data_IF_356617842062
#
_entry.id   IF_356617842062
#
_cell.length_a   1.000
_cell.length_b   1.000
_cell.length_c   1.000
_cell.angle_alpha   90.00
_cell.angle_beta   90.00
_cell.angle_gamma   90.00
#
_symmetry.space_group_name_H-M   'P 1'
#
loop_
_entity.id
_entity.type
_entity.pdbx_description
1 polymer ?
#
# COMPACT_ATOMS: atom_id res chain seq x y z
N UNK A 1 -30.92 -12.95 -16.57
CA UNK A 1 -31.71 -13.82 -15.84
C UNK A 1 -31.98 -14.76 -15.95
N UNK A 2 -32.19 -15.05 -17.43
CA UNK A 2 -32.39 -16.90 -17.72
C UNK A 2 -31.42 -17.52 -17.28
N UNK A 3 -30.31 -17.23 -17.99
CA UNK A 3 -28.77 -18.43 -18.03
C UNK A 3 -28.70 -18.69 -16.26
N UNK A 4 -29.00 -17.48 -15.18
CA UNK A 4 -28.29 -18.16 -13.79
C UNK A 4 -29.12 -19.24 -13.20
N UNK A 5 -30.87 -18.63 -13.92
CA UNK A 5 -31.84 -19.95 -13.26
C UNK A 5 -31.38 -21.22 -14.49
N UNK A 6 -30.93 -21.33 -15.57
CA UNK A 6 -30.45 -22.21 -16.26
C UNK A 6 -29.39 -22.93 -16.44
N UNK A 7 -28.31 -22.38 -16.12
CA UNK A 7 -27.40 -22.89 -16.28
C UNK A 7 -26.03 -22.20 -15.32
N UNK A 8 -25.92 -22.12 -13.98
CA UNK A 8 -25.18 -21.16 -13.30
C UNK A 8 -23.84 -21.44 -13.33
N UNK A 9 -23.53 -22.77 -13.98
CA UNK A 9 -21.83 -23.04 -14.31
C UNK A 9 -21.39 -22.03 -15.36
N UNK A 10 -22.21 -21.33 -16.29
CA UNK A 10 -22.18 -20.87 -17.21
C UNK A 10 -21.91 -19.21 -17.11
N UNK A 11 -22.52 -18.79 -16.35
CA UNK A 11 -22.26 -17.47 -15.76
C UNK A 11 -21.12 -16.92 -15.76
N UNK A 12 -20.32 -16.96 -14.56
CA UNK A 12 -18.90 -16.81 -14.80
C UNK A 12 -18.29 -16.58 -16.50
N UNK A 13 -18.67 -17.32 -16.73
CA UNK A 13 -17.96 -16.94 -18.54
C UNK A 13 -18.80 -16.51 -19.47
N UNK A 14 -20.17 -16.02 -18.86
CA UNK A 14 -20.98 -15.11 -19.47
C UNK A 14 -20.99 -13.50 -19.31
N UNK A 15 -21.04 -13.66 -18.07
CA UNK A 15 -19.92 -12.13 -17.39
C UNK A 15 -18.90 -11.86 -18.32
N UNK A 16 -17.46 -12.40 -17.82
CA UNK A 16 -16.25 -12.09 -18.81
C UNK A 16 -16.53 -11.88 -20.15
N UNK A 17 -17.41 -13.06 -20.84
CA UNK A 17 -17.41 -12.13 -22.46
C UNK A 17 -18.28 -10.99 -22.79
N UNK A 18 -19.27 -10.99 -21.84
CA UNK A 18 -19.64 -9.56 -21.66
C UNK A 18 -18.79 -8.04 -21.40
N UNK A 19 -17.64 -8.40 -20.25
CA UNK A 19 -16.93 -7.29 -20.21
C UNK A 19 -15.79 -7.35 -21.00
N UNK A 20 -15.56 -7.69 -21.90
CA UNK A 20 -14.67 -8.36 -22.70
C UNK A 20 -15.27 -7.25 -24.35
N UNK A 21 -16.49 -7.88 -24.50
CA UNK A 21 -17.12 -7.17 -25.47
C UNK A 21 -17.62 -5.66 -24.97
N UNK A 22 -17.92 -5.33 -23.66
CA UNK A 22 -18.40 -4.08 -23.18
C UNK A 22 -17.47 -2.61 -23.60
N UNK A 23 -16.60 -3.40 -22.69
CA UNK A 23 -15.34 -2.57 -22.26
C UNK A 23 -14.11 -2.78 -22.72
N UNK A 24 -13.69 -4.06 -22.86
CA UNK A 24 -12.36 -4.56 -23.76
C UNK A 24 -11.69 -5.80 -22.61
N UNK A 25 -10.81 -6.61 -23.05
CA UNK A 25 -10.48 -7.86 -22.96
C UNK A 25 -9.42 -7.36 -21.02
N UNK A 26 -8.85 -5.81 -21.44
CA UNK A 26 -7.82 -5.80 -20.70
C UNK A 26 -8.82 -5.55 -19.37
N UNK A 27 -10.13 -5.45 -18.85
CA UNK A 27 -10.83 -5.46 -17.71
C UNK A 27 -10.66 -6.85 -17.19
N UNK A 28 -10.54 -7.95 -17.85
CA UNK A 28 -10.44 -9.57 -17.35
C UNK A 28 -9.33 -9.88 -16.68
N UNK A 29 -8.34 -8.76 -17.00
CA UNK A 29 -6.96 -9.56 -16.13
C UNK A 29 -6.67 -8.15 -15.51
N UNK A 30 -6.33 -8.81 -13.86
CA UNK A 30 -6.16 -7.66 -12.63
C UNK A 30 -4.75 -7.48 -13.89
N UNK A 31 -4.57 -5.83 -13.50
CA UNK A 31 -3.18 -5.05 -13.85
C UNK A 31 -2.10 -5.74 -13.15
N UNK A 32 -0.91 -5.37 -13.39
CA UNK A 32 0.19 -6.02 -12.81
C UNK A 32 0.35 -4.49 -12.01
N UNK A 33 1.05 -4.97 -10.75
CA UNK A 33 1.43 -4.18 -9.64
C UNK A 33 2.98 -3.25 -10.78
N UNK A 34 2.88 -1.69 -10.32
CA UNK A 34 3.73 -0.85 -11.36
C UNK A 34 4.22 0.21 -10.14
N UNK A 35 5.23 -0.83 -9.51
CA UNK A 35 5.73 0.45 -8.33
C UNK A 35 6.19 1.42 -9.55
N UNK A 36 6.77 1.36 -10.55
CA UNK A 36 7.37 3.39 -10.96
C UNK A 36 6.30 3.76 -11.00
N UNK A 37 5.10 3.46 -11.82
CA UNK A 37 3.83 4.43 -11.77
C UNK A 37 3.00 4.58 -10.89
N UNK A 38 3.34 3.82 -9.52
CA UNK A 38 2.56 4.48 -8.58
C UNK A 38 3.05 5.31 -7.32
N UNK A 39 4.76 4.95 -7.61
CA UNK A 39 5.57 6.33 -7.02
C UNK A 39 5.88 7.59 -7.58
N UNK A 40 5.55 7.23 -8.78
CA UNK A 40 5.49 8.74 -9.45
C UNK A 40 3.90 9.31 -9.50
N UNK A 41 3.29 8.97 -8.78
CA UNK A 41 1.46 9.41 -8.80
C UNK A 41 1.81 9.16 -7.09
N UNK A 42 2.88 9.20 -6.15
CA UNK A 42 3.10 9.47 -4.71
C UNK A 42 3.44 10.79 -4.75
N UNK A 43 3.13 10.89 -3.27
CA UNK A 43 3.46 12.43 -2.76
C UNK A 43 4.78 12.23 -1.21
N UNK A 44 5.46 12.72 -1.18
CA UNK A 44 5.76 12.89 0.03
C UNK A 44 5.33 13.09 1.53
N UNK A 45 3.93 13.88 0.95
CA UNK A 45 2.85 13.95 2.49
C UNK A 45 1.94 12.76 2.58
N UNK A 46 2.09 12.27 1.28
CA UNK A 46 0.94 11.08 1.12
C UNK A 46 1.35 9.28 1.19
N UNK A 47 1.11 8.90 2.42
CA UNK A 47 1.32 7.54 2.61
C UNK A 47 0.85 6.23 1.53
N UNK A 48 1.96 5.19 0.85
CA UNK A 48 1.32 4.47 -0.02
C UNK A 48 1.04 3.10 1.01
N UNK A 49 -0.03 2.27 0.83
CA UNK A 49 -0.79 1.58 1.35
C UNK A 49 -0.92 0.14 0.43
N UNK A 50 0.39 -0.66 1.07
CA UNK A 50 -0.16 -2.17 1.26
C UNK A 50 -0.85 -3.00 1.19
N UNK A 51 -1.95 -3.36 0.41
CA UNK A 51 -3.16 -4.48 1.34
C UNK A 51 -2.10 -5.83 1.00
N UNK A 52 -2.07 -6.19 1.62
CA UNK A 52 -1.07 -8.36 1.72
C UNK A 52 -2.38 -8.70 1.46
N UNK A 53 -2.48 -9.69 0.71
CA UNK A 53 -2.76 -11.05 0.47
C UNK A 53 -1.79 -11.75 0.59
N UNK A 54 -3.03 -13.38 0.91
CA UNK A 54 -1.75 -14.46 1.54
C UNK A 54 -0.93 -14.82 0.19
N UNK A 55 0.53 -14.92 0.84
CA UNK A 55 1.88 -15.62 -0.45
C UNK A 55 2.35 -14.22 -1.35
N UNK A 56 1.83 -12.95 -1.15
CA UNK A 56 2.40 -11.55 -2.04
C UNK A 56 3.30 -11.17 -0.54
N UNK A 57 4.83 -11.03 -1.54
CA UNK A 57 5.39 -10.49 -0.72
C UNK A 57 5.82 -8.82 -1.57
N UNK A 58 5.21 -7.51 -1.03
CA UNK A 58 5.49 -6.20 -1.89
C UNK A 58 7.01 -5.74 -1.08
N UNK A 59 7.33 -5.96 0.09
CA UNK A 59 8.42 -5.25 0.37
C UNK A 59 10.01 -6.01 -0.49
N UNK A 60 9.73 -7.07 -0.82
CA UNK A 60 10.87 -7.59 -1.89
C UNK A 60 10.71 -6.72 -2.97
N UNK A 61 9.87 -6.70 -3.85
CA UNK A 61 9.67 -5.64 -4.83
C UNK A 61 10.15 -4.23 -4.61
N UNK A 62 9.61 -3.32 -3.33
CA UNK A 62 9.81 -1.95 -2.92
C UNK A 62 11.77 -1.79 -2.72
N UNK A 63 12.13 -2.63 -1.89
CA UNK A 63 13.43 -2.87 -1.62
C UNK A 63 13.79 -2.67 -3.00
N UNK A 64 14.18 -3.79 -3.96
CA UNK A 64 14.66 -3.69 -5.22
C UNK A 64 14.39 -2.39 -5.77
N UNK A 65 12.90 -1.89 -5.99
CA UNK A 65 13.13 -0.55 -6.70
C UNK A 65 13.56 0.61 -5.91
N UNK A 66 13.85 0.78 -4.42
CA UNK A 66 14.40 1.54 -3.58
C UNK A 66 15.98 1.58 -3.86
N UNK A 67 16.60 0.31 -3.94
CA UNK A 67 18.12 0.34 -4.89
C UNK A 67 18.22 0.90 -6.82
N UNK A 68 17.33 0.51 -7.20
CA UNK A 68 16.90 1.26 -8.55
C UNK A 68 16.83 2.61 -8.81
N UNK A 69 16.38 3.12 -6.97
CA UNK A 69 16.24 4.75 -7.06
C UNK A 69 17.27 5.25 -6.18
N UNK A 70 18.13 4.55 -5.73
CA UNK A 70 19.01 4.65 -5.04
C UNK A 70 19.10 5.43 -3.34
N UNK A 71 17.49 5.11 -3.43
CA UNK A 71 16.90 5.72 -2.01
C UNK A 71 17.57 4.63 -0.77
N UNK A 72 17.46 5.46 0.47
CA UNK A 72 18.16 4.67 1.65
C UNK A 72 16.60 3.90 2.01
N UNK A 73 16.23 2.93 2.44
CA UNK A 73 14.91 2.03 3.13
C UNK A 73 15.33 1.90 4.44
N UNK A 74 14.31 2.28 5.20
CA UNK A 74 14.17 2.01 6.36
C UNK A 74 12.85 0.74 6.70
N UNK A 75 13.27 -0.72 6.72
CA UNK A 75 12.25 -1.33 7.20
C UNK A 75 11.94 -1.67 8.70
N UNK A 76 10.45 -1.41 9.19
CA UNK A 76 10.26 -1.85 10.96
C UNK A 76 8.86 -2.78 10.80
N UNK A 77 8.55 -3.43 11.64
CA UNK A 77 7.49 -4.47 11.96
C UNK A 77 6.88 -3.93 13.09
N UNK A 78 5.63 -3.12 12.78
CA UNK A 78 4.97 -2.57 13.37
C UNK A 78 4.04 -3.30 14.98
N UNK A 79 5.44 -3.74 15.52
CA UNK A 79 4.40 -4.57 16.88
C UNK A 79 4.04 -4.03 18.03
N UNK A 80 3.22 -4.68 19.21
CA UNK A 80 3.27 -3.61 20.19
C UNK A 80 4.54 -3.27 21.22
N UNK A 81 4.42 -2.08 21.48
CA UNK A 81 5.59 -1.21 21.79
C UNK A 81 6.41 -0.38 20.97
N UNK A 82 6.19 -0.60 19.49
CA UNK A 82 6.99 0.20 18.48
C UNK A 82 6.66 1.59 17.97
N UNK A 83 5.50 2.18 19.01
CA UNK A 83 4.61 3.37 18.05
C UNK A 83 5.86 4.14 18.62
N UNK A 84 6.29 4.11 19.69
CA UNK A 84 7.73 5.63 19.60
C UNK A 84 8.48 5.48 19.00
N UNK A 85 9.28 4.60 18.81
CA UNK A 85 10.36 4.00 17.81
C UNK A 85 9.85 3.96 16.11
N UNK A 86 9.19 3.80 15.80
CA UNK A 86 8.39 4.38 14.59
C UNK A 86 8.26 5.86 14.31
N UNK A 87 7.47 6.83 15.62
CA UNK A 87 7.16 7.74 15.35
C UNK A 87 9.20 8.64 15.33
N UNK A 88 9.90 8.21 16.09
CA UNK A 88 11.28 8.81 15.89
C UNK A 88 11.82 8.65 14.28
N UNK A 89 11.70 7.16 14.18
CA UNK A 89 12.20 7.20 12.45
C UNK A 89 11.88 7.83 11.59
N UNK A 90 10.09 8.13 11.89
CA UNK A 90 9.27 9.31 11.00
C UNK A 90 9.63 10.73 10.96
N UNK A 91 10.31 10.90 12.07
CA UNK A 91 10.63 12.35 12.43
C UNK A 91 12.03 12.42 11.79
N UNK A 92 12.97 11.38 11.96
CA UNK A 92 14.42 11.52 11.29
C UNK A 92 14.12 11.34 9.54
N UNK A 93 13.66 10.32 9.19
CA UNK A 93 13.50 10.23 7.58
C UNK A 93 12.72 11.49 7.06
N UNK A 94 11.82 12.12 7.24
CA UNK A 94 11.08 12.78 6.84
C UNK A 94 12.20 14.56 6.90
N UNK A 95 12.98 14.31 7.56
CA UNK A 95 14.20 15.26 7.14
C UNK A 95 15.15 14.92 6.07
N UNK A 96 16.00 13.44 6.32
CA UNK A 96 16.84 12.67 5.44
C UNK A 96 16.40 13.01 4.19
N UNK A 97 14.79 12.68 3.88
CA UNK A 97 14.32 12.36 2.79
C UNK A 97 14.42 10.46 2.37
N UNK A 98 14.60 10.00 3.73
CA UNK A 98 15.15 7.90 3.64
C UNK A 98 13.16 7.82 3.41
N UNK A 99 13.32 6.50 2.60
CA UNK A 99 12.08 5.99 2.60
C UNK A 99 11.66 4.99 3.97
N UNK A 100 10.59 4.99 4.64
CA UNK A 100 10.32 4.20 5.73
C UNK A 100 8.78 3.45 5.51
N UNK A 101 9.16 1.63 5.39
CA UNK A 101 8.09 1.04 5.43
C UNK A 101 7.71 0.60 6.82
N UNK A 102 6.75 1.00 7.06
CA UNK A 102 5.71 0.46 8.52
C UNK A 102 5.25 -1.31 8.04
N UNK A 103 5.90 -2.50 8.25
CA UNK A 103 5.03 -3.61 8.37
C UNK A 103 4.32 -3.86 8.91
N UNK A 104 3.38 -4.90 8.80
CA UNK A 104 2.04 -5.33 10.08
C UNK A 104 1.25 -4.69 10.48
N UNK A 105 1.15 -3.27 10.06
CA UNK A 105 0.55 -2.26 10.75
C UNK A 105 -1.17 -2.87 11.57
N UNK A 106 -1.56 -3.68 10.92
CA UNK A 106 -2.73 -3.99 11.56
C UNK A 106 -2.19 -4.99 12.85
N UNK A 107 -1.06 -5.08 13.38
CA UNK A 107 -0.34 -5.88 14.80
C UNK A 107 -0.60 -4.76 15.48
N UNK A 108 -0.92 -3.67 15.24
CA UNK A 108 -0.55 -2.78 16.34
C UNK A 108 -1.82 -1.00 16.39
N UNK A 109 -2.89 -2.03 16.47
CA UNK A 109 -4.38 -1.30 16.06
C UNK A 109 -4.51 -0.23 17.57
N UNK A 110 -3.13 -0.49 18.55
CA UNK A 110 -3.51 0.85 19.86
C UNK A 110 -2.95 1.91 19.23
N UNK A 111 -1.92 1.98 18.36
CA UNK A 111 -1.30 2.81 17.88
C UNK A 111 -1.79 3.45 16.54
N UNK A 112 -2.36 3.16 16.19
CA UNK A 112 -3.54 3.64 14.76
C UNK A 112 -3.93 5.41 14.86
N UNK A 113 -4.72 5.20 15.63
CA UNK A 113 -5.08 6.63 15.84
C UNK A 113 -4.16 8.00 16.08
N UNK A 114 -2.61 7.64 16.60
CA UNK A 114 -1.37 8.12 16.55
C UNK A 114 -0.70 8.27 15.38
N UNK A 115 -0.62 6.77 14.45
CA UNK A 115 -0.28 7.49 13.13
C UNK A 115 -1.24 8.13 12.18
N UNK A 116 -2.49 8.16 11.96
CA UNK A 116 -3.40 8.79 11.81
C UNK A 116 -3.31 10.58 11.48
N UNK A 117 -2.52 10.95 13.23
CA UNK A 117 -2.20 12.33 13.41
C UNK A 117 -0.85 12.36 13.30
N UNK A 118 0.11 11.57 13.35
CA UNK A 118 1.54 11.87 12.43
C UNK A 118 1.59 12.18 10.83
N UNK A 119 -0.04 11.22 9.79
CA UNK A 119 0.15 11.13 8.51
C UNK A 119 -0.21 12.89 8.18
N UNK A 120 -1.63 13.19 9.19
CA UNK A 120 -2.02 14.49 9.22
C UNK A 120 -1.15 15.65 9.12
N UNK A 121 -0.37 15.64 10.12
CA UNK A 121 0.47 16.78 10.28
C UNK A 121 1.78 16.27 9.33
N UNK A 122 2.45 15.62 8.78
CA UNK A 122 3.05 15.34 7.21
C UNK A 122 2.34 16.64 6.36
N UNK A 123 1.01 16.66 6.26
CA UNK A 123 0.53 17.59 5.20
C UNK A 123 0.85 19.25 5.48
N UNK A 124 1.15 19.29 6.30
CA UNK A 124 1.61 20.42 7.24
C UNK A 124 3.08 20.96 7.13
N UNK A 125 3.95 20.08 7.39
CA UNK A 125 5.01 19.64 7.99
C UNK A 125 6.00 20.34 6.66
N UNK A 126 7.29 20.51 6.71
CA UNK A 126 8.19 20.72 5.69
C UNK A 126 8.92 19.49 5.15
N UNK A 127 8.10 18.60 4.93
CA UNK A 127 9.14 17.45 4.43
C UNK A 127 9.65 17.44 3.31
N UNK A 128 10.87 16.60 3.69
CA UNK A 128 11.81 16.48 2.26
C UNK A 128 11.22 16.12 1.33
N UNK A 129 11.25 16.45 0.02
CA UNK A 129 10.52 15.98 -1.17
C UNK A 129 10.95 14.02 -1.87
N UNK A 130 11.95 13.96 -1.23
CA UNK A 130 11.87 12.43 -1.71
C UNK A 130 11.32 11.43 -0.81
N UNK A 131 11.36 12.04 0.62
CA UNK A 131 10.64 10.61 1.58
C UNK A 131 9.33 10.22 1.08
N UNK A 132 9.40 9.23 1.56
CA UNK A 132 8.78 8.03 1.31
C UNK A 132 8.43 7.21 2.58
N UNK A 133 6.23 7.29 2.78
CA UNK A 133 6.13 6.49 3.71
C UNK A 133 5.30 5.01 2.81
N UNK A 134 5.69 4.16 3.19
CA UNK A 134 4.60 2.98 3.00
C UNK A 134 4.10 2.38 4.01
N UNK A 135 2.85 1.41 4.17
CA UNK A 135 2.51 0.57 5.32
C UNK A 135 2.25 -0.27 4.45
N UNK A 136 2.45 -1.45 5.41
CA UNK A 136 2.06 -2.84 4.72
C UNK A 136 0.93 -3.34 5.93
N UNK A 137 -0.46 -3.72 5.74
CA UNK A 137 -1.77 -4.54 6.59
C UNK A 137 -2.22 -5.82 5.60
N UNK A 138 -2.84 -6.17 6.88
CA UNK A 138 -3.89 -7.10 6.20
C UNK A 138 -4.87 -5.62 6.51
N UNK A 139 -6.67 -6.24 5.77
CA UNK A 139 -7.57 -5.88 6.00
C UNK A 139 -8.01 -5.92 7.44
N UNK A 140 -7.94 -4.73 8.19
CA UNK A 140 -8.26 -4.35 9.41
C UNK A 140 -9.57 -3.43 9.58
N UNK A 141 -10.65 -3.39 10.34
CA UNK A 141 -11.45 -2.19 10.75
C UNK A 141 -10.77 -1.00 11.70
N UNK A 142 -9.67 -1.76 12.42
CA UNK A 142 -8.70 -0.34 13.32
C UNK A 142 -8.03 0.53 12.36
N UNK A 143 -7.77 -0.08 11.40
CA UNK A 143 -6.81 0.62 10.45
C UNK A 143 -7.65 2.27 9.76
N UNK A 144 -6.83 3.52 10.03
CA UNK A 144 -7.44 4.59 10.03
C UNK A 144 -7.34 5.04 8.41
#
# INVERSE_FOLDING_TARGET
MLMKALRPDKVMTLIKNYVAETLGEAFLRPPQLDLSSCFSESSCRAPIVFILSPGSDPLAQLRKFAEEMHATIHTMSLGQGQGPRAKALLEVSTRSGDWVVLENCHLSASWMPELGKLVADLQHANVHSNFRLCLTSYPVSSFP
#
